data_IF_266713803789
#
_entry.id   IF_266713803789
#
_cell.length_a   1.000
_cell.length_b   1.000
_cell.length_c   1.000
_cell.angle_alpha   90.00
_cell.angle_beta   90.00
_cell.angle_gamma   90.00
#
_symmetry.space_group_name_H-M   'P 1'
#
loop_
_entity.id
_entity.type
_entity.pdbx_description
1 polymer ?
#
# COMPACT_ATOMS: atom_id res chain seq x y z
N UNK A 1 24.61 13.51 -9.52
CA UNK A 1 24.88 11.95 -8.55
C UNK A 1 24.03 12.37 -8.05
N UNK A 2 23.05 11.12 -7.30
CA UNK A 2 22.10 11.35 -6.74
C UNK A 2 22.48 10.53 -5.66
N UNK A 3 22.44 10.57 -3.91
CA UNK A 3 22.57 10.37 -2.87
C UNK A 3 21.69 11.37 -2.02
N UNK A 4 21.42 10.71 -0.91
CA UNK A 4 21.69 8.94 -0.69
C UNK A 4 20.36 8.25 -1.26
N UNK A 5 20.91 7.15 -1.29
CA UNK A 5 19.52 6.51 -1.56
C UNK A 5 18.36 6.53 -0.84
N UNK A 6 17.19 5.74 -1.20
CA UNK A 6 16.31 5.93 -0.21
C UNK A 6 15.57 4.07 0.23
N UNK A 7 16.14 4.61 1.32
CA UNK A 7 15.76 3.25 2.48
C UNK A 7 14.29 2.83 3.25
N UNK A 8 13.80 1.81 2.71
CA UNK A 8 12.53 1.51 3.26
C UNK A 8 12.40 0.84 4.62
N UNK A 9 12.11 1.43 5.93
CA UNK A 9 12.36 1.10 7.23
C UNK A 9 11.04 0.58 7.56
N UNK A 10 10.93 -0.93 7.66
CA UNK A 10 9.53 -1.67 8.25
C UNK A 10 9.44 -1.35 9.55
N UNK A 11 10.44 -0.44 10.44
CA UNK A 11 10.10 -0.16 11.85
C UNK A 11 9.12 1.09 11.66
N UNK A 12 9.10 1.76 10.49
CA UNK A 12 8.44 3.14 11.10
C UNK A 12 6.97 3.54 11.70
N UNK A 13 7.22 4.26 12.15
CA UNK A 13 6.46 5.25 13.45
C UNK A 13 4.90 5.11 13.33
N UNK A 14 3.81 4.48 13.40
CA UNK A 14 2.26 4.59 13.51
C UNK A 14 1.72 6.05 14.03
N UNK A 15 0.82 6.46 14.00
CA UNK A 15 -0.10 7.22 14.30
C UNK A 15 -1.27 6.05 15.07
N UNK A 16 -1.30 5.57 16.25
CA UNK A 16 -2.27 4.99 17.17
C UNK A 16 -3.92 5.58 17.32
N UNK A 17 -3.65 6.96 16.65
CA UNK A 17 -4.88 8.12 16.83
C UNK A 17 -5.46 7.65 15.48
N UNK A 18 -4.78 7.54 14.41
CA UNK A 18 -5.03 7.60 13.27
C UNK A 18 -5.83 6.06 12.40
N UNK A 19 -6.85 6.59 11.55
CA UNK A 19 -7.10 5.54 10.89
C UNK A 19 -6.15 4.65 9.78
N UNK A 20 -5.39 5.98 9.36
CA UNK A 20 -4.14 5.51 8.22
C UNK A 20 -2.91 6.00 8.11
N UNK A 21 -1.87 5.92 8.28
CA UNK A 21 -0.57 6.50 8.27
C UNK A 21 0.22 6.65 7.30
N UNK A 22 0.75 7.58 6.63
CA UNK A 22 1.45 7.53 5.23
C UNK A 22 2.83 8.58 5.16
N UNK A 23 3.99 7.68 5.31
CA UNK A 23 4.99 8.45 5.10
C UNK A 23 5.45 8.24 3.29
N UNK A 24 5.41 9.29 2.78
CA UNK A 24 5.96 9.25 1.52
C UNK A 24 7.35 9.40 1.58
N UNK A 25 8.47 8.71 1.10
CA UNK A 25 9.67 8.85 1.45
C UNK A 25 10.64 9.89 0.39
N UNK A 26 9.94 9.07 -1.10
CA UNK A 26 10.32 9.55 -2.21
C UNK A 26 9.44 10.04 -3.62
N UNK A 27 9.38 11.24 -4.41
CA UNK A 27 8.73 11.70 -5.31
C UNK A 27 9.39 11.95 -6.56
N UNK A 28 9.54 11.31 -7.52
CA UNK A 28 9.92 11.31 -9.22
C UNK A 28 10.06 13.06 -9.37
N UNK A 29 10.98 13.78 -9.66
CA UNK A 29 10.50 15.23 -10.50
C UNK A 29 9.70 15.33 -11.53
N UNK A 30 9.42 13.99 -11.89
CA UNK A 30 7.67 14.82 -12.79
C UNK A 30 6.80 13.96 -12.18
N UNK A 31 6.82 13.84 -10.71
CA UNK A 31 5.60 13.17 -9.69
C UNK A 31 4.82 11.72 -10.30
N UNK A 32 5.26 11.34 -11.35
CA UNK A 32 4.30 9.80 -11.43
C UNK A 32 5.07 8.82 -10.36
N UNK A 33 6.27 8.71 -9.93
CA UNK A 33 6.91 7.55 -9.22
C UNK A 33 6.69 7.95 -7.51
N UNK A 34 6.00 7.67 -6.41
CA UNK A 34 6.07 7.65 -5.36
C UNK A 34 6.49 6.05 -4.63
N UNK A 35 7.05 6.41 -3.35
CA UNK A 35 7.20 5.21 -2.87
C UNK A 35 7.14 5.89 -1.55
N UNK A 36 6.76 4.89 -0.47
CA UNK A 36 6.92 4.85 1.44
C UNK A 36 6.53 4.08 1.92
N UNK A 37 5.67 4.52 3.12
CA UNK A 37 5.03 3.28 4.06
C UNK A 37 3.63 3.81 4.34
N UNK A 38 3.02 2.60 4.26
CA UNK A 38 1.50 2.93 5.02
C UNK A 38 1.22 1.94 5.66
N UNK A 39 0.09 2.56 6.69
CA UNK A 39 -0.55 1.51 7.63
C UNK A 39 -1.96 2.08 7.67
N UNK A 40 -2.56 0.96 8.05
CA UNK A 40 -4.17 1.20 8.21
C UNK A 40 -4.43 0.10 9.31
N UNK A 41 -5.68 0.90 10.57
CA UNK A 41 -6.48 0.11 11.07
C UNK A 41 -7.08 -0.96 10.08
N UNK A 42 -7.99 -1.86 11.21
CA UNK A 42 -9.43 -2.59 10.63
C UNK A 42 -9.92 -1.90 9.75
N UNK A 43 -10.40 -1.96 8.62
CA UNK A 43 -11.58 -1.23 7.79
C UNK A 43 -11.59 -1.70 6.39
N UNK A 44 -12.85 -1.36 5.50
CA UNK A 44 -13.23 -2.15 4.05
C UNK A 44 -13.56 -0.38 3.62
N UNK A 45 -12.77 -0.45 2.67
CA UNK A 45 -13.34 0.22 1.32
C UNK A 45 -13.22 0.06 0.17
N UNK A 46 -14.06 1.04 -0.68
CA UNK A 46 -14.06 0.75 -2.06
C UNK A 46 -12.97 1.21 -2.70
N UNK A 47 -12.26 0.82 -3.61
CA UNK A 47 -11.26 1.32 -4.40
C UNK A 47 -10.91 1.21 -5.81
N UNK A 48 -10.89 2.16 -6.76
CA UNK A 48 -10.78 2.38 -7.99
C UNK A 48 -9.15 3.08 -8.15
N UNK A 49 -8.79 2.18 -8.72
CA UNK A 49 -6.82 2.45 -8.69
C UNK A 49 -6.99 3.49 -10.37
N UNK A 50 -6.73 4.35 -10.42
CA UNK A 50 -6.09 5.11 -11.09
C UNK A 50 -4.24 5.31 -11.90
N UNK A 51 -3.96 4.45 -10.94
CA UNK A 51 -2.45 3.83 -11.00
C UNK A 51 -2.52 2.76 -10.89
N UNK A 52 -0.61 2.47 -10.99
CA UNK A 52 -0.44 1.17 -10.78
C UNK A 52 0.53 1.01 -9.22
N UNK A 53 0.17 -0.30 -8.81
CA UNK A 53 0.89 0.08 -7.34
C UNK A 53 1.40 -1.40 -6.74
N UNK A 54 2.73 -1.15 -6.97
CA UNK A 54 3.26 -2.81 -5.97
C UNK A 54 3.26 -2.23 -4.49
N UNK A 55 2.89 -3.40 -3.37
CA UNK A 55 2.97 -3.65 -2.51
C UNK A 55 3.08 -4.49 -1.94
N UNK A 56 4.13 -4.49 -1.03
CA UNK A 56 4.58 -5.39 0.14
C UNK A 56 3.91 -5.53 1.25
N UNK A 57 3.51 -6.69 2.05
CA UNK A 57 2.76 -6.39 3.16
C UNK A 57 4.12 -6.78 4.34
N UNK A 58 3.52 -6.26 5.15
CA UNK A 58 4.78 -6.45 6.93
C UNK A 58 4.69 -6.80 7.93
N UNK A 59 3.28 -6.78 7.99
CA UNK A 59 2.00 -7.24 9.19
C UNK A 59 0.89 -7.01 8.58
N UNK A 60 0.04 -7.86 9.26
CA UNK A 60 -1.58 -8.08 8.97
C UNK A 60 -2.14 -8.60 8.19
N UNK A 61 -3.15 -8.41 7.90
CA UNK A 61 -3.82 -9.00 6.84
C UNK A 61 -4.84 -8.15 6.08
N UNK A 62 -4.98 -8.53 4.93
CA UNK A 62 -5.63 -7.84 3.32
C UNK A 62 -6.40 -8.72 3.13
N UNK A 63 -7.78 -8.73 2.74
CA UNK A 63 -8.92 -9.19 1.40
C UNK A 63 -8.33 -8.21 0.12
N UNK A 64 -8.22 -7.89 -0.81
CA UNK A 64 -8.70 -7.42 -1.91
C UNK A 64 -9.43 -8.19 -3.39
N UNK A 65 -10.31 -7.46 -3.08
CA UNK A 65 -11.78 -8.38 -3.85
C UNK A 65 -11.87 -7.16 -4.89
N UNK A 66 -12.15 -8.11 -6.00
CA UNK A 66 -12.27 -7.48 -7.22
C UNK A 66 -13.97 -7.52 -7.61
N UNK A 67 -14.47 -6.59 -8.87
CA UNK A 67 -15.96 -6.74 -9.24
C UNK A 67 -16.26 -7.94 -9.71
N UNK A 68 -15.46 -8.61 -9.83
CA UNK A 68 -16.62 -9.99 -10.12
C UNK A 68 -16.59 -10.81 -8.90
N UNK A 69 -16.12 -10.42 -7.53
CA UNK A 69 -16.40 -11.11 -6.26
C UNK A 69 -15.38 -11.79 -6.09
N UNK A 70 -13.79 -11.63 -6.61
CA UNK A 70 -13.00 -12.84 -6.85
C UNK A 70 -12.18 -12.13 -5.54
N UNK A 71 -11.84 -12.97 -4.45
CA UNK A 71 -11.01 -12.34 -3.46
C UNK A 71 -9.58 -12.91 -3.24
N UNK A 72 -8.67 -12.21 -3.32
CA UNK A 72 -7.08 -12.58 -2.49
C UNK A 72 -6.65 -11.74 -1.38
N UNK A 73 -6.00 -12.78 -0.76
CA UNK A 73 -5.90 -12.54 1.07
C UNK A 73 -4.03 -12.46 0.96
N UNK A 74 -3.54 -11.40 1.30
CA UNK A 74 -2.44 -11.07 1.74
C UNK A 74 -2.04 -11.10 2.79
N UNK A 75 -0.87 -11.63 3.31
CA UNK A 75 -0.12 -11.44 4.59
C UNK A 75 1.40 -11.16 4.74
N UNK A 76 1.66 -10.87 6.15
CA UNK A 76 3.04 -10.49 6.02
C UNK A 76 4.19 -11.10 5.12
N UNK A 77 5.26 -10.76 4.22
CA UNK A 77 6.06 -11.30 3.26
C UNK A 77 5.29 -11.71 2.26
N UNK A 78 4.21 -11.30 2.20
CA UNK A 78 3.52 -11.15 0.43
C UNK A 78 3.58 -9.92 -0.13
N UNK A 79 4.23 -10.15 -1.42
CA UNK A 79 4.37 -8.52 -2.59
C UNK A 79 3.29 -8.87 -3.88
N UNK A 80 2.85 -7.95 -4.27
CA UNK A 80 1.71 -8.17 -5.29
C UNK A 80 1.41 -6.65 -5.75
N UNK A 81 1.16 -6.80 -7.12
CA UNK A 81 0.65 -5.52 -7.57
C UNK A 81 -0.85 -5.24 -7.89
N UNK A 82 -1.11 -4.30 -8.11
CA UNK A 82 -2.74 -3.95 -8.13
C UNK A 82 -2.38 -2.74 -9.02
N UNK A 83 -2.81 -3.16 -10.51
CA UNK A 83 -2.95 -2.90 -11.79
C UNK A 83 -3.84 -1.78 -11.75
N UNK A 84 -3.56 -0.51 -12.93
CA UNK A 84 -4.47 0.94 -13.09
C UNK A 84 -5.68 -0.24 -13.59
N UNK A 85 -6.98 0.74 -13.19
CA UNK A 85 -7.87 -0.23 -13.89
C UNK A 85 -8.67 -0.93 -12.66
N UNK A 86 -7.82 -1.37 -11.92
CA UNK A 86 -8.38 -2.23 -10.99
C UNK A 86 -9.20 -1.48 -10.18
N UNK A 87 -10.82 -2.03 -10.18
CA UNK A 87 -12.05 -1.88 -9.59
C UNK A 87 -12.16 -2.81 -7.94
N UNK A 88 -13.07 -2.82 -7.08
CA UNK A 88 -13.25 -3.46 -6.16
C UNK A 88 -13.09 -2.92 -4.63
N UNK A 89 -12.36 -4.00 -3.56
CA UNK A 89 -12.77 -4.23 -2.13
C UNK A 89 -11.15 -3.80 -1.72
N UNK A 90 -10.65 -3.33 -0.72
CA UNK A 90 -9.51 -3.14 -0.09
C UNK A 90 -10.13 -3.29 1.66
N UNK A 91 -9.75 -4.64 1.77
CA UNK A 91 -10.33 -5.12 3.43
C UNK A 91 -9.21 -5.05 4.39
N UNK A 92 -8.87 -4.24 5.39
CA UNK A 92 -7.99 -4.60 6.16
C UNK A 92 -8.36 -5.30 7.11
N UNK A 93 -8.53 -6.75 7.35
CA UNK A 93 -8.61 -7.36 8.38
C UNK A 93 -8.37 -7.43 9.94
N UNK A 94 -6.36 -7.42 9.88
CA UNK A 94 -6.15 -7.08 10.84
C UNK A 94 -4.67 -5.65 10.63
N UNK A 95 -4.78 -5.06 11.48
CA UNK A 95 -3.86 -4.04 11.38
C UNK A 95 -2.81 -4.30 10.07
N UNK A 96 -2.43 -3.23 8.80
CA UNK A 96 -1.78 -3.89 8.64
C UNK A 96 -0.62 -2.49 8.07
N UNK A 97 0.86 -3.13 7.90
CA UNK A 97 1.51 -1.95 7.03
C UNK A 97 2.30 -2.88 6.14
N UNK A 98 2.66 -1.81 5.21
CA UNK A 98 2.76 -2.34 3.90
C UNK A 98 4.02 -0.97 3.41
N UNK A 99 4.90 -1.51 2.74
CA UNK A 99 5.63 -0.82 1.74
C UNK A 99 4.73 -0.72 0.35
N UNK A 100 4.78 0.87 -0.41
CA UNK A 100 4.30 0.93 -1.57
C UNK A 100 5.36 1.51 -2.60
N UNK A 101 4.64 1.27 -3.99
CA UNK A 101 5.35 1.96 -4.91
C UNK A 101 4.64 2.26 -5.94
N UNK A 102 4.05 3.56 -6.07
CA UNK A 102 2.85 3.53 -7.52
C UNK A 102 3.75 4.62 -8.52
N UNK A 103 2.79 4.40 -9.41
CA UNK A 103 3.34 5.01 -10.94
C UNK A 103 2.02 5.05 -11.40
N UNK A 104 2.00 6.38 -11.78
CA UNK A 104 0.75 7.20 -12.44
C UNK A 104 0.93 7.07 -14.18
#
# INVERSE_FOLDING_TARGET
>A
MITPTIRFDPTTAIDPAARTTTHEWYRSPDERFTTGFWASQPSRDEVNYTEDEFCQILEGVVHLTDAAGHTEIYRAGDSFVIPRGFTGIWETVEAVRKFYVIYL
#
